data_IF_664231811227
#
_entry.id   IF_664231811227
#
_cell.length_a   1.000
_cell.length_b   1.000
_cell.length_c   1.000
_cell.angle_alpha   90.00
_cell.angle_beta   90.00
_cell.angle_gamma   90.00
#
_symmetry.space_group_name_H-M   'P 1'
#
loop_
_entity.id
_entity.type
_entity.pdbx_description
1 polymer ?
#
# COMPACT_ATOMS: atom_id res chain seq x y z
N UNK A 1 -0.52 15.77 2.33
CA UNK A 1 -0.97 14.70 1.64
C UNK A 1 0.37 13.53 1.83
N UNK A 2 1.66 14.03 1.51
CA UNK A 2 2.36 13.34 1.95
C UNK A 2 2.41 12.13 2.25
N UNK A 3 2.52 12.78 3.60
CA UNK A 3 2.00 11.85 4.97
C UNK A 3 0.72 10.85 5.06
N UNK A 4 -0.10 11.09 4.70
CA UNK A 4 -1.01 10.20 4.19
C UNK A 4 -1.36 9.42 3.12
N UNK A 5 -0.19 9.28 2.31
CA UNK A 5 0.35 7.96 1.50
C UNK A 5 1.21 7.63 2.29
N UNK A 6 2.38 7.78 2.49
CA UNK A 6 3.14 7.13 4.01
C UNK A 6 2.42 6.29 4.67
N UNK A 7 1.29 6.80 5.31
CA UNK A 7 0.36 6.19 6.63
C UNK A 7 -0.13 5.10 5.69
N UNK A 8 -0.41 5.30 4.47
CA UNK A 8 -2.25 4.39 3.38
C UNK A 8 -0.84 3.16 3.75
N UNK A 9 0.46 3.67 2.90
CA UNK A 9 1.53 1.92 2.69
C UNK A 9 1.97 1.31 4.08
N UNK A 10 2.48 2.02 5.93
CA UNK A 10 2.33 1.57 6.31
C UNK A 10 1.16 0.62 6.88
N UNK A 11 0.07 1.39 6.64
CA UNK A 11 -1.36 0.03 6.94
C UNK A 11 -1.61 -0.56 6.63
N UNK A 12 -0.99 -0.92 4.89
CA UNK A 12 -1.19 -2.40 4.02
C UNK A 12 -0.20 -2.89 4.91
N UNK A 13 0.88 -2.58 4.47
CA UNK A 13 2.35 -3.45 4.69
C UNK A 13 2.09 -4.11 6.45
N UNK A 14 1.74 -3.55 7.07
CA UNK A 14 1.20 -3.71 9.03
C UNK A 14 0.18 -4.67 9.03
N UNK A 15 -0.63 -4.63 7.87
CA UNK A 15 -1.92 -5.61 7.65
C UNK A 15 -1.40 -7.11 7.49
N UNK A 16 -0.64 -6.97 6.49
CA UNK A 16 -0.02 -8.30 5.84
C UNK A 16 0.46 -9.14 7.26
N UNK A 17 1.00 -8.95 8.37
CA UNK A 17 1.72 -9.89 9.44
C UNK A 17 0.60 -10.32 10.26
N UNK A 18 -0.38 -9.81 10.94
CA UNK A 18 -1.51 -10.46 11.53
C UNK A 18 -2.49 -11.16 10.17
N UNK A 19 -2.36 -11.00 9.28
CA UNK A 19 -3.00 -12.15 8.26
C UNK A 19 -2.56 -13.12 8.14
N UNK A 20 -1.41 -12.98 8.14
CA UNK A 20 -0.56 -14.64 7.70
C UNK A 20 -0.83 -15.66 8.89
N UNK A 21 -0.83 -14.68 9.69
CA UNK A 21 -1.11 -15.86 10.90
C UNK A 21 -2.69 -16.13 11.06
N UNK A 22 -3.54 -15.51 10.36
CA UNK A 22 -5.13 -16.00 10.19
C UNK A 22 -4.97 -16.65 9.32
N UNK A 23 -4.42 -16.79 8.02
CA UNK A 23 -4.71 -17.58 6.71
C UNK A 23 -3.79 -18.82 7.47
N UNK A 24 -2.78 -18.92 7.91
CA UNK A 24 -2.21 -20.40 8.94
C UNK A 24 -3.63 -20.76 9.20
N UNK A 25 -4.02 -20.09 10.25
CA UNK A 25 -4.94 -21.17 11.17
C UNK A 25 -6.39 -21.46 10.48
N UNK A 26 -6.63 -20.58 9.22
CA UNK A 26 -7.92 -20.84 8.74
C UNK A 26 -7.94 -22.17 7.50
N UNK A 27 -6.76 -21.86 7.10
CA UNK A 27 -6.43 -23.14 5.83
C UNK A 27 -5.30 -24.04 6.61
N UNK A 28 -4.96 -24.24 7.71
CA UNK A 28 -4.70 -25.02 8.13
C UNK A 28 -3.16 -24.87 7.64
N UNK A 29 -2.89 -24.10 7.25
CA UNK A 29 -1.68 -23.57 6.12
C UNK A 29 -0.26 -24.09 7.12
N UNK A 30 0.59 -24.53 6.45
CA UNK A 30 2.29 -24.56 6.94
C UNK A 30 2.83 -23.23 7.05
N UNK A 31 3.88 -23.29 7.97
CA UNK A 31 4.58 -21.47 8.07
C UNK A 31 5.13 -21.42 6.76
N UNK A 32 5.52 -21.60 6.05
CA UNK A 32 6.20 -21.46 4.78
C UNK A 32 4.68 -21.26 4.22
N UNK A 33 3.49 -21.69 3.61
CA UNK A 33 2.41 -20.99 3.15
C UNK A 33 1.92 -19.66 3.76
N UNK A 34 2.05 -19.40 4.78
CA UNK A 34 1.57 -18.40 5.50
C UNK A 34 2.37 -16.80 5.36
N UNK A 35 3.12 -17.39 5.39
CA UNK A 35 4.47 -16.11 4.66
C UNK A 35 4.80 -15.77 3.03
N UNK A 36 3.90 -16.77 2.20
CA UNK A 36 3.82 -16.56 0.85
C UNK A 36 3.04 -15.45 0.40
N UNK A 37 1.97 -15.37 0.81
CA UNK A 37 1.25 -13.80 1.01
C UNK A 37 2.43 -12.75 1.07
N UNK A 38 3.11 -12.66 1.91
CA UNK A 38 4.27 -11.37 2.25
C UNK A 38 5.40 -11.36 1.12
N UNK A 39 5.70 -13.27 0.44
CA UNK A 39 6.28 -13.34 -0.16
C UNK A 39 5.67 -12.92 -1.94
N UNK A 40 4.54 -13.09 -2.03
CA UNK A 40 3.68 -12.83 -3.38
C UNK A 40 4.17 -11.15 -3.16
N UNK A 41 3.68 -10.20 -2.24
CA UNK A 41 4.13 -9.36 -1.98
C UNK A 41 4.98 -8.60 -2.71
N UNK A 42 6.32 -8.96 -1.60
CA UNK A 42 7.89 -8.57 -2.77
C UNK A 42 7.56 -8.79 -4.24
N UNK A 43 7.42 -10.12 -4.41
CA UNK A 43 7.53 -10.79 -5.50
C UNK A 43 6.64 -9.67 -6.88
N UNK A 44 5.41 -9.29 -6.14
CA UNK A 44 4.56 -8.54 -7.29
C UNK A 44 5.47 -6.80 -7.07
N UNK A 45 6.45 -6.62 -6.02
CA UNK A 45 7.27 -5.70 -5.90
C UNK A 45 8.57 -5.41 -6.82
N UNK A 46 8.64 -6.49 -7.24
CA UNK A 46 10.12 -6.17 -7.58
C UNK A 46 9.77 -6.10 -9.33
N UNK A 47 8.70 -6.85 -9.81
CA UNK A 47 8.08 -6.89 -11.15
C UNK A 47 7.69 -5.66 -11.46
N UNK A 48 6.91 -4.82 -10.42
CA UNK A 48 6.29 -3.73 -10.68
C UNK A 48 7.02 -2.62 -10.81
N UNK A 49 8.40 -2.20 -10.54
CA UNK A 49 9.29 -1.43 -10.05
C UNK A 49 9.81 -0.57 -11.74
N UNK A 50 9.77 -1.35 -12.62
CA UNK A 50 10.32 -1.03 -13.59
C UNK A 50 9.16 -0.31 -14.22
N UNK A 51 8.12 -1.19 -14.34
CA UNK A 51 6.87 -0.74 -15.00
C UNK A 51 6.36 0.25 -14.39
N UNK A 52 6.38 0.47 -13.34
CA UNK A 52 5.85 1.80 -11.94
C UNK A 52 6.73 3.00 -12.28
N UNK A 53 8.09 3.04 -12.70
CA UNK A 53 8.55 3.97 -13.06
C UNK A 53 8.59 4.71 -14.47
N UNK A 54 8.54 3.66 -15.31
CA UNK A 54 7.93 4.20 -16.92
C UNK A 54 6.34 4.66 -16.58
N UNK A 55 5.33 4.08 -15.76
CA UNK A 55 4.40 4.81 -16.01
C UNK A 55 4.49 6.10 -15.48
N UNK A 56 5.17 6.33 -14.09
CA UNK A 56 5.48 7.71 -13.61
C UNK A 56 5.97 8.74 -14.75
N UNK A 57 6.75 8.09 -15.51
CA UNK A 57 7.40 9.46 -16.45
C UNK A 57 6.71 9.04 -17.79
N UNK A 58 5.59 8.22 -17.85
CA UNK A 58 4.30 8.44 -19.16
C UNK A 58 3.15 9.63 -18.67
N UNK A 59 2.55 9.06 -17.51
CA UNK A 59 1.45 9.97 -17.12
C UNK A 59 1.93 10.92 -15.83
N UNK A 60 2.74 10.89 -15.65
CA UNK A 60 3.21 12.19 -14.19
C UNK A 60 2.50 11.44 -12.36
N UNK A 61 3.11 12.20 -11.91
CA UNK A 61 2.77 11.36 -10.17
C UNK A 61 1.45 11.28 -9.71
N UNK A 62 0.37 12.52 -10.43
CA UNK A 62 -0.70 12.38 -9.81
C UNK A 62 -1.47 10.72 -10.76
N UNK A 63 -1.66 10.82 -11.62
CA UNK A 63 -2.21 9.63 -12.29
C UNK A 63 -1.62 8.45 -11.91
N UNK A 64 -0.71 8.44 -11.16
CA UNK A 64 0.25 7.15 -10.84
C UNK A 64 -0.42 7.24 -9.94
N UNK A 65 -0.02 8.10 -8.77
CA UNK A 65 -0.46 7.46 -7.36
C UNK A 65 -2.48 7.30 -7.25
N UNK A 66 -3.06 8.08 -8.04
CA UNK A 66 -4.34 7.71 -8.12
C UNK A 66 -4.20 6.37 -8.57
N UNK A 67 -4.15 5.38 -9.65
CA UNK A 67 -3.77 4.36 -10.58
C UNK A 67 -3.43 3.33 -9.02
N UNK A 68 -2.17 3.53 -8.56
CA UNK A 68 -2.01 2.52 -7.60
C UNK A 68 -3.03 2.84 -6.21
N UNK A 69 -3.90 3.90 -5.92
CA UNK A 69 -4.99 3.64 -4.65
C UNK A 69 -5.79 3.07 -5.51
N UNK A 70 -6.41 3.12 -6.54
CA UNK A 70 -7.07 2.21 -7.34
C UNK A 70 -6.94 1.07 -7.10
N UNK A 71 -5.23 0.69 -7.76
CA UNK A 71 -5.14 -0.98 -7.71
C UNK A 71 -4.92 -1.80 -6.24
N UNK A 72 -4.75 -1.02 -5.11
CA UNK A 72 -4.58 -1.01 -4.07
C UNK A 72 -5.77 -1.24 -3.05
N UNK A 73 -6.98 -0.06 -3.52
CA UNK A 73 -8.42 -0.83 -3.32
C UNK A 73 -8.73 -1.99 -3.73
N UNK A 74 -8.21 -2.34 -4.80
CA UNK A 74 -8.78 -3.64 -5.76
C UNK A 74 -8.29 -4.95 -4.77
N UNK A 75 -6.62 -4.56 -4.72
CA UNK A 75 -6.06 -5.55 -4.31
C UNK A 75 -6.35 -6.25 -2.48
N UNK A 76 -7.42 -5.21 -1.65
CA UNK A 76 -7.70 -5.26 -0.76
C UNK A 76 -8.85 -5.89 -0.23
N UNK A 77 -9.93 -5.33 -1.77
CA UNK A 77 -11.35 -5.60 -2.31
C UNK A 77 -10.87 -7.26 -2.45
N UNK A 78 -10.31 -7.86 -3.52
CA UNK A 78 -9.90 -9.08 -3.60
C UNK A 78 -9.52 -10.17 -2.15
N UNK A 79 -8.62 -9.54 -1.15
CA UNK A 79 -8.08 -10.07 0.27
C UNK A 79 -9.67 -10.45 0.47
N UNK A 80 -10.91 -9.31 0.91
CA UNK A 80 -12.00 -9.64 1.60
C UNK A 80 -12.64 -10.77 1.10
N UNK A 81 -12.76 -10.51 -0.36
CA UNK A 81 -13.47 -11.88 -0.97
C UNK A 81 -12.61 -13.08 -0.87
N UNK A 82 -11.39 -13.53 -0.27
CA UNK A 82 -10.83 -14.56 -0.61
C UNK A 82 -11.31 -15.24 0.83
N UNK A 83 -12.03 -14.30 1.74
CA UNK A 83 -12.65 -15.08 3.17
C UNK A 83 -14.25 -15.38 3.03
N UNK A 84 -14.45 -14.92 1.98
CA UNK A 84 -16.02 -15.30 1.65
C UNK A 84 -15.73 -16.33 0.63
N UNK A 85 -14.87 -16.68 -0.27
CA UNK A 85 -14.85 -17.82 -0.99
C UNK A 85 -13.81 -18.84 -0.29
N UNK A 86 -13.28 -18.63 0.70
CA UNK A 86 -12.58 -19.79 1.62
C UNK A 86 -11.42 -20.33 0.51
N UNK A 87 -10.91 -19.52 -0.31
CA UNK A 87 -9.80 -19.69 -1.30
C UNK A 87 -8.42 -18.95 -0.80
N UNK A 88 -7.47 -19.64 -0.82
CA UNK A 88 -6.23 -19.55 -0.57
C UNK A 88 -5.40 -18.88 -1.56
N UNK A 89 -5.74 -19.05 -2.87
CA UNK A 89 -5.37 -18.99 -4.11
C UNK A 89 -5.59 -17.18 -4.36
N UNK A 90 -7.03 -16.80 -3.63
CA UNK A 90 -7.97 -15.82 -4.17
C UNK A 90 -6.55 -14.60 -3.05
N UNK A 91 -6.55 -14.85 -1.94
CA UNK A 91 -5.92 -14.46 -1.00
C UNK A 91 -4.60 -13.76 -1.94
N UNK A 92 -3.89 -15.27 -2.00
CA UNK A 92 -2.28 -14.84 -3.12
C UNK A 92 -2.98 -13.82 -4.08
N UNK A 93 -3.54 -13.54 -4.72
CA UNK A 93 -3.65 -13.10 -5.72
C UNK A 93 -4.20 -11.43 -4.88
N UNK A 94 -4.94 -11.35 -4.20
CA UNK A 94 -5.43 -9.72 -3.24
C UNK A 94 -3.57 -9.22 -3.00
N UNK A 95 -3.05 -10.54 -2.28
CA UNK A 95 -1.92 -9.97 -1.77
C UNK A 95 -0.44 -9.53 -2.70
N UNK A 96 -0.75 -10.51 -3.80
CA UNK A 96 0.13 -9.51 -5.25
C UNK A 96 -0.37 -8.32 -5.79
N UNK A 97 -1.65 -8.57 -5.93
CA UNK A 97 -2.37 -6.87 -6.33
C UNK A 97 -2.34 -5.59 -6.01
N UNK A 98 -2.06 -6.10 -3.71
CA UNK A 98 -1.77 -5.07 -3.15
C UNK A 98 -0.30 -4.81 -3.08
N UNK A 99 0.70 -5.46 -3.94
CA UNK A 99 2.29 -5.16 -4.05
C UNK A 99 2.44 -4.25 -5.02
N UNK A 100 1.60 -4.19 -5.94
CA UNK A 100 1.58 -3.82 -7.02
C UNK A 100 1.16 -2.28 -6.65
N UNK A 101 0.16 -2.12 -5.86
CA UNK A 101 -0.06 -0.68 -5.45
C UNK A 101 0.95 0.10 -4.80
N UNK A 102 1.68 -0.84 -3.92
CA UNK A 102 2.73 -0.24 -2.99
C UNK A 102 3.73 -0.19 -3.26
N UNK A 103 4.21 -0.87 -4.66
CA UNK A 103 5.46 -0.28 -5.35
C UNK A 103 5.33 0.94 -6.03
N UNK A 104 3.96 1.01 -6.47
CA UNK A 104 3.69 2.57 -7.52
C UNK A 104 3.74 3.12 -6.41
N UNK A 105 3.09 3.37 -5.04
CA UNK A 105 3.26 4.52 -4.36
C UNK A 105 4.57 4.68 -3.86
N UNK A 106 5.35 3.85 -3.64
CA UNK A 106 6.24 4.71 -3.10
C UNK A 106 7.48 4.69 -4.37
N UNK A 107 7.27 4.30 -5.54
CA UNK A 107 8.21 5.37 -6.98
C UNK A 107 7.14 6.92 -6.86
N UNK A 108 6.29 6.63 -6.57
CA UNK A 108 5.49 8.12 -6.62
C UNK A 108 5.94 8.98 -5.24
N UNK A 109 6.00 8.69 -4.20
CA UNK A 109 6.42 9.46 -3.20
C UNK A 109 7.75 9.64 -2.65
N UNK A 110 8.69 8.85 -2.99
CA UNK A 110 9.75 9.04 -2.61
C UNK A 110 10.74 10.38 -3.59
N UNK A 111 10.07 10.23 -4.55
CA UNK A 111 10.91 11.82 -5.57
C UNK A 111 9.63 12.40 -5.33
N UNK A 112 8.84 12.56 -4.67
CA UNK A 112 7.87 13.95 -5.04
C UNK A 112 8.70 14.57 -3.29
N UNK A 113 8.62 13.71 -2.61
CA UNK A 113 9.37 14.15 -1.35
C UNK A 113 10.81 14.81 -1.42
N UNK A 114 11.88 14.06 -2.52
CA UNK A 114 12.90 14.99 -2.67
C UNK A 114 12.33 16.08 -3.36
N UNK A 115 11.70 16.65 -4.10
CA UNK A 115 11.25 17.10 -4.72
C UNK A 115 10.87 18.57 -3.83
N UNK A 116 10.01 17.93 -3.21
CA UNK A 116 9.25 19.00 -2.25
C UNK A 116 10.73 19.57 -1.26
N UNK A 117 11.23 18.93 -0.80
CA UNK A 117 12.85 19.57 0.01
C UNK A 117 13.71 20.09 -1.00
N UNK A 118 13.07 20.16 -1.98
CA UNK A 118 14.26 21.39 -2.99
C UNK A 118 15.58 20.21 -3.38
N UNK A 119 14.99 19.16 -2.97
CA UNK A 119 16.16 18.53 -3.88
C UNK A 119 17.78 18.30 -2.70
N UNK A 120 18.59 17.63 -2.84
CA UNK A 120 19.68 17.39 -2.05
C UNK A 120 19.51 16.63 -0.77
N UNK A 121 20.44 17.51 0.24
CA UNK A 121 20.32 16.94 1.56
C UNK A 121 18.96 17.24 2.51
N UNK A 122 18.64 18.06 2.14
CA UNK A 122 16.87 18.92 2.43
C UNK A 122 16.13 17.43 2.01
N UNK A 123 15.91 17.04 0.86
CA UNK A 123 14.82 16.36 -0.22
C UNK A 123 15.34 14.52 0.63
N UNK A 124 16.60 14.15 1.16
CA UNK A 124 16.85 12.94 1.97
C UNK A 124 16.46 13.12 3.16
N UNK A 125 16.88 14.03 3.94
CA UNK A 125 16.27 14.36 5.44
C UNK A 125 14.44 13.95 5.07
N UNK A 126 13.55 14.28 4.28
CA UNK A 126 12.44 14.49 4.51
C UNK A 126 12.04 13.14 4.14
N UNK A 127 12.60 12.92 3.05
CA UNK A 127 11.99 11.27 2.87
C UNK A 127 12.77 9.80 3.83
N UNK A 128 13.70 10.16 4.66
CA UNK A 128 14.30 9.54 5.98
C UNK A 128 12.81 10.03 7.16
N UNK A 129 12.70 11.41 7.23
CA UNK A 129 11.04 11.73 8.35
C UNK A 129 10.43 11.12 7.93
N UNK A 130 9.85 10.52 6.99
CA UNK A 130 8.82 10.33 6.27
C UNK A 130 8.74 8.62 6.31
N UNK A 131 10.30 8.35 6.04
CA UNK A 131 10.12 6.77 6.44
C UNK A 131 10.79 6.21 7.95
N UNK A 132 10.30 7.06 8.32
CA UNK A 132 10.41 7.24 10.31
C UNK A 132 8.79 6.86 10.57
N UNK A 133 8.72 7.81 10.06
CA UNK A 133 6.69 7.58 10.33
C UNK A 133 6.15 6.53 9.56
N UNK A 134 7.08 6.36 8.37
CA UNK A 134 6.31 4.84 8.10
C UNK A 134 6.05 3.49 9.01
N UNK A 135 7.52 3.54 9.58
CA UNK A 135 8.12 2.67 10.46
C UNK A 135 7.27 2.51 11.89
N UNK A 136 7.07 3.67 12.47
CA UNK A 136 6.23 4.01 13.32
C UNK A 136 5.21 3.20 12.94
N UNK A 137 4.13 3.67 12.04
CA UNK A 137 2.90 3.31 11.23
C UNK A 137 2.81 1.83 11.03
N UNK A 138 3.84 1.31 10.72
CA UNK A 138 3.94 -0.41 10.61
C UNK A 138 4.23 -0.79 11.63
N UNK A 139 4.42 -0.12 13.00
CA UNK A 139 4.73 -0.77 14.28
C UNK A 139 3.43 -1.08 14.74
N UNK A 140 2.73 -0.03 15.17
CA UNK A 140 1.53 0.66 15.69
C UNK A 140 0.35 -0.18 15.00
N UNK A 141 0.25 -1.11 13.36
CA UNK A 141 -0.75 -1.17 12.86
C UNK A 141 -0.84 -2.61 12.66
N UNK A 142 -0.21 -3.14 13.25
CA UNK A 142 -0.43 -4.67 13.92
C UNK A 142 -1.24 -4.92 15.11
N UNK A 143 0.03 -4.09 15.89
CA UNK A 143 -1.11 -3.51 16.76
C UNK A 143 -2.55 -3.34 17.23
N UNK A 144 -2.94 -2.26 16.50
CA UNK A 144 -4.29 -2.10 16.57
C UNK A 144 -5.22 -3.20 15.45
N UNK A 145 -4.86 -3.70 14.40
CA UNK A 145 -5.24 -4.63 13.81
C UNK A 145 -5.60 -5.63 14.80
N UNK A 146 -4.50 -6.38 15.39
CA UNK A 146 -4.68 -7.26 16.41
C UNK A 146 -5.50 -7.18 17.80
N UNK A 147 -5.45 -5.69 18.17
CA UNK A 147 -6.90 -5.26 18.68
C UNK A 147 -8.56 -5.56 18.32
N UNK A 148 -8.49 -4.52 17.04
CA UNK A 148 -9.74 -4.95 16.38
C UNK A 148 -10.36 -7.01 16.30
N UNK A 149 -9.30 -7.68 15.71
CA UNK A 149 -9.39 -8.83 15.59
C UNK A 149 -9.48 -9.52 16.61
N UNK A 150 -8.95 -9.15 18.21
CA UNK A 150 -9.25 -10.13 18.96
C UNK A 150 -7.94 -10.94 19.27
N UNK A 151 -8.18 -12.23 19.06
CA UNK A 151 -7.10 -13.86 19.63
C UNK A 151 -7.05 -14.20 17.59
N UNK A 152 -5.81 -13.24 17.13
CA UNK A 152 -5.53 -13.82 16.60
C UNK A 152 -5.00 -15.20 15.92
N UNK A 153 -4.71 -15.83 17.28
CA UNK A 153 -4.76 -17.13 16.66
C UNK A 153 -6.01 -18.14 16.70
N UNK A 154 -6.70 -17.81 16.65
CA UNK A 154 -8.76 -18.55 16.56
C UNK A 154 -9.16 -17.61 15.65
N UNK A 155 -8.58 -16.62 15.20
CA UNK A 155 -9.13 -15.62 13.99
C UNK A 155 -9.51 -16.63 12.98
N UNK A 156 -10.52 -15.88 12.33
CA UNK A 156 -10.92 -16.60 10.53
C UNK A 156 -10.60 -15.20 9.82
N UNK A 157 -10.35 -15.45 8.47
CA UNK A 157 -10.99 -14.05 7.89
C UNK A 157 -11.83 -13.50 7.86
N UNK A 158 -12.97 -13.56 8.47
CA UNK A 158 -13.78 -13.18 8.90
C UNK A 158 -14.02 -11.95 9.70
N UNK A 159 -13.12 -12.45 10.55
CA UNK A 159 -12.98 -11.15 12.39
C UNK A 159 -11.78 -10.32 11.88
N UNK A 160 -11.25 -10.50 10.73
CA UNK A 160 -10.44 -9.25 9.78
C UNK A 160 -11.66 -8.26 8.87
N UNK A 161 -12.21 -8.87 8.42
CA UNK A 161 -13.30 -7.65 8.15
C UNK A 161 -13.26 -6.05 8.41
N UNK A 162 -13.74 -6.18 10.13
CA UNK A 162 -13.42 -4.76 10.19
C UNK A 162 -11.50 -4.21 9.80
N UNK A 163 -10.98 -4.50 9.85
CA UNK A 163 -9.67 -4.06 9.38
C UNK A 163 -9.51 -3.79 7.74
N UNK A 164 -9.90 -4.60 7.04
CA UNK A 164 -10.66 -4.49 5.74
C UNK A 164 -11.12 -3.32 5.22
N UNK A 165 -12.33 -3.42 5.91
CA UNK A 165 -12.94 -1.91 5.85
C UNK A 165 -12.19 -1.09 6.11
N UNK A 166 -11.90 -0.74 7.44
CA UNK A 166 -10.60 0.11 7.35
C UNK A 166 -9.57 0.08 6.02
N UNK A 167 -9.38 -0.66 6.11
CA UNK A 167 -8.44 -0.42 4.70
C UNK A 167 -8.76 0.27 3.48
N UNK A 168 -10.14 -0.19 3.54
CA UNK A 168 -10.88 0.08 2.15
C UNK A 168 -11.17 1.75 2.37
N UNK A 169 -11.63 1.60 3.35
CA UNK A 169 -12.31 3.52 3.76
C UNK A 169 -10.78 4.35 3.48
N UNK A 170 -9.67 3.86 4.11
CA UNK A 170 -8.70 4.55 4.27
C UNK A 170 -8.12 4.74 2.56
N UNK A 171 -8.21 3.93 1.58
CA UNK A 171 -7.94 3.91 0.38
C UNK A 171 -8.68 5.36 -0.46
N UNK A 172 -10.54 5.04 0.08
CA UNK A 172 -11.49 5.55 -0.66
C UNK A 172 -11.09 7.39 -0.14
N UNK A 173 -10.75 7.53 1.52
CA UNK A 173 -10.81 8.84 1.94
C UNK A 173 -9.37 9.66 0.84
N UNK A 174 -8.50 8.72 1.06
CA UNK A 174 -6.90 9.28 0.62
C UNK A 174 -7.32 9.40 -1.03
N UNK A 175 -7.71 8.61 -2.00
CA UNK A 175 -8.53 8.92 -3.39
C UNK A 175 -8.92 10.21 -3.62
N UNK A 176 -9.96 10.23 -2.56
CA UNK A 176 -10.96 11.98 -2.68
C UNK A 176 -9.75 12.97 -2.44
N UNK A 177 -9.04 13.04 -1.22
CA UNK A 177 -8.25 13.85 -1.24
C UNK A 177 -7.10 14.25 -1.93
N UNK A 178 -6.61 13.20 -2.60
CA UNK A 178 -5.54 13.44 -3.97
C UNK A 178 -6.38 14.01 -4.94
N UNK A 179 -7.76 13.24 -5.34
CA UNK A 179 -8.20 13.63 -6.52
C UNK A 179 -8.85 15.52 -6.32
N UNK A 180 -9.31 15.94 -5.33
CA UNK A 180 -9.80 16.94 -5.02
C UNK A 180 -8.46 17.94 -4.55
N UNK A 181 -7.28 17.72 -4.28
CA UNK A 181 -6.51 18.32 -4.05
C UNK A 181 -5.65 19.08 -5.14
N UNK A 182 -5.31 17.72 -6.09
CA UNK A 182 -5.21 17.52 -7.26
C UNK A 182 -6.29 18.28 -8.78
N UNK A 183 -7.20 18.79 -8.36
CA UNK A 183 -7.76 19.61 -9.36
C UNK A 183 -7.57 21.17 -8.45
N UNK A 184 -6.81 21.60 -7.79
CA UNK A 184 -6.36 22.71 -7.40
C UNK A 184 -4.68 23.20 -7.77
N UNK A 185 -4.00 21.65 -7.97
CA UNK A 185 -2.72 21.92 -8.19
C UNK A 185 -2.29 21.36 -10.24
N UNK A 186 -2.70 21.86 -10.73
CA UNK A 186 -1.73 21.84 -12.37
C UNK A 186 -0.24 21.86 -12.29
N UNK A 187 0.42 21.02 -11.98
CA UNK A 187 1.99 21.19 -12.14
C UNK A 187 2.33 20.85 -13.41
N UNK A 188 3.20 21.89 -13.64
CA UNK A 188 3.93 21.62 -15.09
C UNK A 188 4.34 20.25 -15.16
N UNK A 189 3.68 20.15 -16.59
CA UNK A 189 4.32 18.60 -16.93
C UNK A 189 6.12 18.53 -16.52
N UNK A 190 6.75 17.12 -16.66
CA UNK A 190 7.97 17.20 -16.58
C UNK A 190 8.51 17.81 -18.18
N UNK A 191 7.62 17.68 -19.34
CA UNK A 191 8.26 18.01 -20.62
C UNK A 191 8.17 19.56 -20.70
N UNK A 192 7.61 20.22 -19.75
CA UNK A 192 7.94 21.99 -19.58
C UNK A 192 9.47 22.36 -19.40
N UNK A 193 9.94 21.35 -18.48
CA UNK A 193 11.95 21.56 -18.06
C UNK A 193 12.69 21.53 -19.18
N UNK A 194 12.24 21.37 -20.22
CA UNK A 194 13.51 20.76 -21.12
C UNK A 194 13.13 21.91 -21.90
N UNK A 195 12.70 22.87 -22.03
CA UNK A 195 12.63 24.44 -22.67
C UNK A 195 12.52 25.51 -22.23
N UNK A 196 13.83 25.46 -21.07
CA UNK A 196 14.53 26.56 -20.50
C UNK A 196 15.73 26.41 -20.82
#
# INVERSE_FOLDING_TARGET
MMVALFFMISFVTGLQNPFGIIVKNQFAASNFMSQLGNAANFIAYAFMGIPAGMLLQKIGYKKTALLAIIVGFCGVGISYLSGVAGSYAVYLTGAFVSGFSMCMLNTVVNPMLNTLGGGGNKGNQLIQVAGSVNSIGATIVPVLVGYLIGDAAKAQISDANPALFLAMGIFAIVFIVLFCICLLYTSPSPRDRTRS
#
